data_IF_739340220478
#
_entry.id   IF_739340220478
#
_cell.length_a   1.000
_cell.length_b   1.000
_cell.length_c   1.000
_cell.angle_alpha   90.00
_cell.angle_beta   90.00
_cell.angle_gamma   90.00
#
_symmetry.space_group_name_H-M   'P 1'
#
loop_
_entity.id
_entity.type
_entity.pdbx_description
1 polymer ?
#
# COMPACT_ATOMS: atom_id res chain seq x y z
N UNK A 1 -1.95 17.61 16.49
CA UNK A 1 -1.32 18.86 16.25
C UNK A 1 -0.12 18.78 14.62
N UNK A 2 0.28 17.95 14.91
CA UNK A 2 1.34 17.16 13.74
C UNK A 2 0.32 17.05 12.24
N UNK A 3 -0.60 16.35 12.09
CA UNK A 3 -1.61 16.64 10.90
C UNK A 3 -2.36 17.62 10.35
N UNK A 4 -2.16 18.96 11.38
CA UNK A 4 -2.49 20.47 10.44
C UNK A 4 -1.61 20.82 10.14
N UNK A 5 -0.22 20.54 11.03
CA UNK A 5 0.84 21.62 10.26
C UNK A 5 1.53 20.86 8.98
N UNK A 6 0.63 20.01 7.80
CA UNK A 6 1.31 19.10 6.69
C UNK A 6 0.62 19.85 5.80
N UNK A 7 -0.56 20.45 6.07
CA UNK A 7 -2.12 20.70 5.18
C UNK A 7 -1.42 21.87 4.81
N UNK A 8 -1.18 22.92 6.24
CA UNK A 8 -0.67 24.82 5.44
C UNK A 8 0.59 25.06 4.54
N UNK A 9 1.52 23.91 4.74
CA UNK A 9 2.92 24.04 3.85
C UNK A 9 1.71 23.86 2.89
N UNK A 10 1.42 23.36 2.44
CA UNK A 10 1.35 22.64 0.61
C UNK A 10 0.46 23.78 0.39
N UNK A 11 -0.58 24.17 1.21
CA UNK A 11 -1.88 25.61 0.51
C UNK A 11 -0.97 26.46 0.37
N UNK A 12 0.05 27.13 0.91
CA UNK A 12 0.84 28.42 0.81
C UNK A 12 1.65 28.12 -0.16
N UNK A 13 2.09 27.39 -0.70
CA UNK A 13 3.11 27.37 -1.94
C UNK A 13 2.19 26.97 -3.15
N UNK A 14 0.91 26.14 -2.77
CA UNK A 14 0.30 26.60 -4.06
C UNK A 14 -0.04 27.80 -4.50
N UNK A 15 -0.99 28.47 -3.86
CA UNK A 15 -0.96 29.78 -3.97
C UNK A 15 0.49 30.54 -4.79
N UNK A 16 1.06 30.37 -4.27
CA UNK A 16 2.67 30.87 -4.32
C UNK A 16 2.98 30.50 -5.98
N UNK A 17 2.54 29.35 -6.71
CA UNK A 17 2.84 28.58 -7.60
C UNK A 17 1.89 28.88 -8.96
N UNK A 18 0.63 28.52 -8.35
CA UNK A 18 -0.31 29.08 -9.32
C UNK A 18 -1.15 30.45 -9.24
N UNK A 19 -1.32 31.15 -8.17
CA UNK A 19 -1.56 32.26 -8.12
C UNK A 19 -3.26 32.44 -7.70
N UNK A 20 -3.58 31.14 -7.28
CA UNK A 20 -5.48 31.23 -7.55
C UNK A 20 -5.34 30.59 -5.75
N UNK A 21 -6.55 31.61 -5.56
CA UNK A 21 -7.36 31.48 -4.24
C UNK A 21 -7.45 30.29 -3.43
N UNK A 22 -6.86 29.59 -2.28
CA UNK A 22 -7.06 28.16 -1.50
C UNK A 22 -7.56 28.25 -0.41
N UNK A 23 -8.89 27.68 -0.14
CA UNK A 23 -9.56 27.93 1.25
C UNK A 23 -10.09 26.47 1.80
N UNK A 24 -10.36 26.43 2.91
CA UNK A 24 -10.98 25.25 3.58
C UNK A 24 -12.24 25.59 3.99
N UNK A 25 -13.35 24.31 4.07
CA UNK A 25 -14.38 24.41 4.21
C UNK A 25 -14.47 22.56 4.84
N UNK A 26 -14.93 23.38 6.62
CA UNK A 26 -15.05 21.94 7.06
C UNK A 26 -16.24 21.03 7.55
N UNK A 27 -17.07 21.29 6.22
CA UNK A 27 -18.37 20.49 6.06
C UNK A 27 -18.11 18.95 5.35
N UNK A 28 -19.05 18.14 5.76
CA UNK A 28 -18.87 16.97 4.92
C UNK A 28 -19.76 17.41 4.11
N UNK A 29 -20.08 16.81 2.83
CA UNK A 29 -21.09 17.01 1.86
C UNK A 29 -21.59 15.67 1.65
N UNK A 30 -22.91 16.08 1.50
CA UNK A 30 -23.68 14.55 0.83
C UNK A 30 -24.37 14.63 -0.58
N UNK A 31 -24.61 14.18 -1.54
CA UNK A 31 -25.44 14.19 -3.01
C UNK A 31 -26.59 13.75 -2.28
N UNK A 32 -27.24 15.13 -3.43
CA UNK A 32 -28.48 15.37 -3.08
C UNK A 32 -29.67 14.08 -3.53
N UNK A 33 -29.33 12.89 -4.28
CA UNK A 33 -30.28 12.38 -4.91
C UNK A 33 -29.78 10.99 -4.23
N UNK A 34 -28.36 10.89 -3.49
CA UNK A 34 -27.71 9.78 -3.35
C UNK A 34 -27.30 9.95 -1.53
N UNK A 35 -27.64 10.12 -1.16
CA UNK A 35 -27.78 10.43 0.37
C UNK A 35 -26.62 9.30 1.44
N UNK A 36 -26.37 8.12 0.74
CA UNK A 36 -25.03 7.41 1.01
C UNK A 36 -23.64 7.48 0.64
N UNK A 37 -24.07 8.30 -0.55
CA UNK A 37 -21.90 9.09 -1.16
C UNK A 37 -22.16 10.53 -0.61
N UNK A 38 -21.25 10.28 -0.18
CA UNK A 38 -20.60 11.54 1.15
C UNK A 38 -19.26 11.54 0.36
N UNK A 39 -18.49 13.14 0.53
CA UNK A 39 -17.46 13.81 0.63
C UNK A 39 -17.03 14.67 1.62
N UNK A 40 -15.58 14.37 2.04
CA UNK A 40 -15.05 14.70 2.87
C UNK A 40 -13.89 15.88 2.52
N UNK A 41 -13.59 17.32 1.90
CA UNK A 41 -12.96 17.50 0.64
C UNK A 41 -11.90 17.97 1.78
N UNK A 42 -10.52 18.14 1.61
CA UNK A 42 -9.54 18.49 1.59
C UNK A 42 -9.44 20.16 1.93
N UNK A 43 -9.24 20.67 0.55
CA UNK A 43 -9.76 22.06 -0.03
C UNK A 43 -10.23 22.42 -0.63
N UNK A 44 -10.76 23.46 -1.58
CA UNK A 44 -11.61 24.16 -2.40
C UNK A 44 -10.31 25.29 -3.18
N UNK A 45 -10.44 25.57 -4.04
CA UNK A 45 -9.73 26.43 -5.21
C UNK A 45 -10.67 27.32 -5.95
N UNK A 46 -10.73 28.80 -5.93
CA UNK A 46 -11.63 29.39 -7.00
C UNK A 46 -10.83 29.92 -8.11
N UNK A 47 -11.53 29.18 -9.54
CA UNK A 47 -10.97 29.32 -10.70
C UNK A 47 -11.07 30.79 -11.28
N UNK A 48 -10.14 31.31 -11.91
CA UNK A 48 -10.18 32.64 -12.43
C UNK A 48 -11.73 33.29 -13.06
N UNK A 49 -11.96 32.26 -13.12
CA UNK A 49 -13.96 32.33 -13.83
C UNK A 49 -14.58 32.33 -12.68
N UNK A 50 -14.17 32.18 -11.72
CA UNK A 50 -15.09 32.68 -10.26
C UNK A 50 -15.12 31.14 -9.62
N UNK A 51 -15.73 30.00 -10.81
CA UNK A 51 -15.62 28.41 -10.37
C UNK A 51 -14.96 28.00 -9.45
N UNK A 52 -15.98 27.40 -8.63
CA UNK A 52 -15.55 26.67 -6.90
C UNK A 52 -14.87 24.71 -7.71
N UNK A 53 -13.46 24.65 -7.76
CA UNK A 53 -12.84 24.07 -7.63
C UNK A 53 -12.55 22.90 -6.93
N UNK A 54 -12.48 21.54 -6.50
CA UNK A 54 -11.86 20.41 -5.29
C UNK A 54 -10.12 21.01 -5.58
N UNK A 55 -9.62 20.60 -4.49
CA UNK A 55 -8.29 20.09 -4.33
C UNK A 55 -8.31 19.07 -3.39
N UNK A 56 -7.37 18.24 -3.43
CA UNK A 56 -7.05 16.79 -2.88
C UNK A 56 -5.54 17.19 -2.61
N UNK A 57 -5.23 17.04 -1.22
CA UNK A 57 -4.09 16.79 -0.77
C UNK A 57 -3.12 15.67 -0.46
N UNK A 58 -2.19 14.59 -1.39
CA UNK A 58 -1.63 13.30 -1.36
C UNK A 58 -0.14 13.71 -0.61
N UNK A 59 0.45 12.61 0.25
CA UNK A 59 1.65 12.43 0.46
C UNK A 59 2.08 11.18 -0.20
N UNK A 60 3.06 10.83 -0.94
CA UNK A 60 3.75 9.50 -1.61
C UNK A 60 5.14 9.23 -0.85
N UNK A 61 5.73 8.32 -0.82
CA UNK A 61 7.24 8.00 -0.73
C UNK A 61 7.55 8.30 -2.15
N UNK A 62 9.10 8.46 -2.43
CA UNK A 62 9.74 9.11 -3.51
C UNK A 62 9.71 7.94 -4.40
N UNK A 63 9.53 6.38 -3.60
CA UNK A 63 9.37 5.81 -5.04
C UNK A 63 8.05 5.39 -5.56
N UNK A 64 7.54 6.22 -5.30
CA UNK A 64 6.27 6.02 -5.93
C UNK A 64 6.18 7.50 -6.93
N UNK A 65 6.97 8.41 -7.36
CA UNK A 65 6.88 9.26 -8.54
C UNK A 65 6.44 8.38 -9.72
N UNK A 66 6.70 7.34 -9.84
CA UNK A 66 6.75 6.55 -11.49
C UNK A 66 5.33 6.46 -12.22
N UNK A 67 4.36 6.64 -10.88
CA UNK A 67 3.08 6.18 -11.15
C UNK A 67 2.86 7.99 -11.31
N UNK A 68 3.06 8.83 -11.55
CA UNK A 68 2.82 10.32 -11.61
C UNK A 68 3.28 11.11 -13.28
N UNK A 69 4.33 10.11 -13.49
CA UNK A 69 4.76 10.76 -14.70
C UNK A 69 4.13 11.07 -15.51
N UNK A 70 4.11 11.72 -16.38
CA UNK A 70 3.58 11.95 -17.34
C UNK A 70 2.30 12.48 -17.32
N UNK A 71 1.45 13.26 -16.46
CA UNK A 71 0.81 13.79 -16.24
C UNK A 71 -0.62 12.53 -15.57
N UNK A 72 -0.26 11.41 -15.48
CA UNK A 72 -0.91 10.36 -14.69
C UNK A 72 -1.33 10.58 -13.48
N UNK A 73 -2.07 10.10 -12.73
CA UNK A 73 -2.57 9.72 -11.32
C UNK A 73 -2.87 8.58 -11.10
N UNK A 74 -2.42 8.12 -10.06
CA UNK A 74 -3.14 6.75 -9.21
C UNK A 74 -4.28 6.28 -9.65
N UNK A 75 -5.03 5.65 -10.05
CA UNK A 75 -6.56 5.32 -10.63
C UNK A 75 -7.38 5.51 -9.28
N UNK A 76 -6.79 5.19 -7.88
CA UNK A 76 -7.72 4.73 -6.63
C UNK A 76 -7.86 6.49 -6.12
N UNK A 77 -6.67 6.81 -6.16
CA UNK A 77 -7.01 8.55 -6.00
C UNK A 77 -7.43 9.56 -6.77
N UNK A 78 -7.56 9.31 -8.38
CA UNK A 78 -8.51 9.21 -9.35
C UNK A 78 -10.02 9.32 -8.74
N UNK A 79 -10.52 8.20 -8.55
CA UNK A 79 -11.88 7.67 -8.29
C UNK A 79 -12.33 8.70 -7.27
N UNK A 80 -11.11 8.93 -5.86
CA UNK A 80 -12.09 9.33 -5.12
C UNK A 80 -11.86 10.83 -5.28
N UNK A 81 -11.43 11.69 -6.13
CA UNK A 81 -11.80 12.75 -6.37
C UNK A 81 -12.74 13.26 -7.05
N UNK A 82 -13.08 12.23 -8.44
CA UNK A 82 -14.03 11.87 -9.06
C UNK A 82 -15.47 11.52 -8.09
N UNK A 83 -15.62 10.93 -7.34
CA UNK A 83 -16.30 10.96 -6.67
C UNK A 83 -16.60 12.10 -5.56
N UNK A 84 -16.26 12.85 -5.48
CA UNK A 84 -16.00 14.03 -4.93
C UNK A 84 -16.94 15.43 -5.29
N UNK A 85 -16.57 14.91 -6.52
CA UNK A 85 -16.56 16.13 -8.38
C UNK A 85 -18.02 15.73 -8.34
N UNK A 86 -18.45 14.30 -8.43
CA UNK A 86 -20.51 14.06 -8.01
C UNK A 86 -20.70 14.43 -7.21
N UNK A 87 -20.57 14.01 -6.19
CA UNK A 87 -21.13 14.12 -4.56
C UNK A 87 -21.54 16.31 -4.21
N UNK A 88 -20.76 16.77 -5.19
CA UNK A 88 -20.71 18.20 -4.93
C UNK A 88 -21.00 18.99 -6.35
N UNK A 89 -21.50 17.65 -6.93
CA UNK A 89 -21.73 18.70 -8.35
C UNK A 89 -20.29 19.88 -9.27
N UNK A 90 -19.27 19.54 -9.12
CA UNK A 90 -18.45 20.35 -9.53
C UNK A 90 -17.50 19.98 -10.98
N UNK A 91 -17.62 20.36 -11.80
CA UNK A 91 -16.38 20.42 -12.96
C UNK A 91 -15.13 20.42 -12.72
N UNK A 92 -14.09 20.49 -11.62
CA UNK A 92 -13.09 20.20 -12.09
C UNK A 92 -12.06 19.94 -10.79
N UNK A 93 -11.34 19.54 -10.77
CA UNK A 93 -10.69 18.93 -9.34
C UNK A 93 -9.19 18.98 -9.68
N UNK A 94 -8.15 19.41 -8.46
CA UNK A 94 -6.72 19.48 -9.05
C UNK A 94 -6.25 18.11 -7.77
N UNK A 95 -5.52 17.48 -7.78
CA UNK A 95 -5.21 16.56 -6.78
C UNK A 95 -3.49 16.91 -6.94
N UNK A 96 -2.94 16.68 -5.72
CA UNK A 96 -1.30 17.20 -5.52
C UNK A 96 -0.94 16.70 -4.77
N UNK A 97 -0.01 15.94 -5.23
CA UNK A 97 0.76 14.92 -4.30
C UNK A 97 2.26 15.61 -4.12
N UNK A 98 2.95 15.70 -2.98
CA UNK A 98 4.12 15.85 -2.46
C UNK A 98 5.27 14.47 -1.99
N UNK A 99 6.14 14.63 -2.56
CA UNK A 99 6.90 12.67 -2.34
C UNK A 99 8.16 13.38 -1.39
N UNK A 100 7.74 12.05 0.24
CA UNK A 100 8.82 11.83 0.98
C UNK A 100 9.24 13.66 1.84
N UNK A 101 7.83 14.74 1.56
CA UNK A 101 8.01 15.64 1.78
C UNK A 101 8.98 16.46 1.58
N UNK A 102 9.39 16.32 0.65
CA UNK A 102 10.54 17.20 -0.55
C UNK A 102 9.49 18.32 -1.05
N UNK A 103 9.98 19.46 -0.73
CA UNK A 103 8.83 20.70 -1.28
C UNK A 103 9.45 20.62 -2.86
N UNK A 104 10.54 20.34 -3.13
CA UNK A 104 11.46 20.60 -4.40
C UNK A 104 10.65 19.25 -5.71
N UNK A 105 9.86 18.05 -4.79
CA UNK A 105 9.51 17.15 -5.48
C UNK A 105 7.84 17.03 -5.07
N UNK A 106 7.35 18.14 -5.88
CA UNK A 106 5.81 18.14 -5.86
C UNK A 106 4.81 18.15 -7.28
N UNK A 107 4.42 17.23 -7.73
CA UNK A 107 3.14 17.17 -8.79
C UNK A 107 1.68 17.44 -8.13
N UNK A 108 1.10 18.20 -9.41
CA UNK A 108 -0.53 18.67 -9.78
C UNK A 108 -1.31 18.32 -10.78
N UNK A 109 -2.09 17.91 -10.60
CA UNK A 109 -2.85 17.41 -11.61
C UNK A 109 -4.33 17.93 -11.80
N UNK A 110 -5.12 18.49 -12.80
CA UNK A 110 -6.32 18.97 -13.19
C UNK A 110 -6.84 17.61 -13.63
N UNK A 111 -7.54 17.21 -12.96
CA UNK A 111 -9.04 16.51 -13.06
C UNK A 111 -10.10 16.84 -14.04
N UNK A 112 -10.75 16.58 -15.19
CA UNK A 112 -11.96 17.53 -15.58
C UNK A 112 -13.12 16.48 -15.21
N UNK A 113 -14.48 16.54 -15.64
CA UNK A 113 -15.40 16.10 -15.15
C UNK A 113 -15.80 15.17 -16.12
N UNK A 114 -16.39 13.47 -15.58
CA UNK A 114 -16.44 12.70 -16.97
C UNK A 114 -18.07 12.10 -16.69
N UNK A 115 -18.68 12.52 -16.98
CA UNK A 115 -20.67 12.51 -16.41
C UNK A 115 -20.18 11.02 -16.78
N UNK A 116 -19.65 10.00 -18.24
CA UNK A 116 -20.06 8.71 -18.35
C UNK A 116 -19.64 7.94 -17.17
N UNK A 117 -18.51 8.17 -16.82
CA UNK A 117 -17.42 7.64 -16.07
C UNK A 117 -18.34 8.03 -14.02
N UNK A 118 -18.71 8.91 -13.99
CA UNK A 118 -19.74 8.99 -12.83
C UNK A 118 -21.18 8.46 -12.59
N UNK A 119 -21.73 8.40 -13.91
CA UNK A 119 -22.89 7.28 -13.90
C UNK A 119 -22.81 6.18 -13.44
N UNK A 120 -21.64 5.35 -14.60
CA UNK A 120 -21.29 4.28 -14.18
C UNK A 120 -20.68 4.00 -12.90
N UNK A 121 -20.17 4.86 -12.45
CA UNK A 121 -19.40 4.68 -10.18
C UNK A 121 -21.05 4.50 -9.50
N UNK A 122 -21.78 5.76 -10.06
CA UNK A 122 -23.32 6.07 -9.16
C UNK A 122 -23.50 4.29 -9.33
N UNK A 123 -23.95 4.24 -10.22
CA UNK A 123 -24.69 2.75 -10.51
C UNK A 123 -23.91 1.49 -9.55
N UNK A 124 -22.87 1.44 -9.86
CA UNK A 124 -21.69 0.76 -9.01
C UNK A 124 -21.91 0.70 -7.71
N UNK A 125 -22.35 1.67 -7.13
CA UNK A 125 -21.79 2.17 -5.42
C UNK A 125 -23.37 2.11 -5.22
N UNK A 126 -24.35 2.49 -5.90
CA UNK A 126 -25.89 2.15 -5.48
C UNK A 126 -25.63 0.92 -5.28
N UNK A 127 -25.57 -0.24 -6.25
CA UNK A 127 -25.64 -1.32 -6.54
C UNK A 127 -25.15 -1.89 -5.06
N UNK A 128 -23.93 -1.63 -4.70
CA UNK A 128 -23.24 -2.39 -3.41
C UNK A 128 -23.98 -1.66 -2.45
N UNK A 129 -24.44 -0.84 -2.63
CA UNK A 129 -25.28 -0.27 -0.92
C UNK A 129 -26.54 -0.83 -0.94
N UNK A 130 -27.20 -0.66 -1.93
CA UNK A 130 -28.63 -2.30 -1.97
C UNK A 130 -28.49 -3.28 -1.53
N UNK A 131 -27.50 -4.09 -2.46
CA UNK A 131 -27.95 -5.32 -1.94
C UNK A 131 -26.78 -6.03 -1.00
N UNK A 132 -25.43 -5.42 -0.63
CA UNK A 132 -24.90 -5.52 0.30
C UNK A 132 -25.03 -4.62 1.69
N UNK A 133 -25.10 -3.24 1.98
CA UNK A 133 -25.38 -2.85 3.02
C UNK A 133 -26.84 -2.66 3.49
N UNK A 134 -27.96 -2.40 2.69
CA UNK A 134 -29.21 -2.31 3.25
C UNK A 134 -29.79 -3.60 3.36
N UNK A 135 -29.66 -4.62 2.27
CA UNK A 135 -29.72 -6.05 2.26
C UNK A 135 -29.49 -6.74 3.62
N UNK A 136 -27.71 -6.16 4.06
CA UNK A 136 -27.72 -6.65 5.30
C UNK A 136 -26.62 -8.53 4.40
N UNK A 137 -26.10 -8.21 3.07
CA UNK A 137 -25.58 -9.22 2.45
C UNK A 137 -24.13 -9.09 2.81
N UNK A 138 -23.35 -10.33 2.99
CA UNK A 138 -22.47 -10.03 2.88
C UNK A 138 -21.75 -10.02 1.35
N UNK A 139 -20.68 -9.19 1.08
CA UNK A 139 -20.03 -9.02 -0.30
C UNK A 139 -19.00 -10.09 -0.82
N UNK A 140 -19.31 -10.47 -1.96
CA UNK A 140 -18.29 -11.72 -2.03
C UNK A 140 -16.94 -11.08 -1.93
N UNK A 141 -15.97 -12.36 -1.66
CA UNK A 141 -14.33 -11.60 -1.43
C UNK A 141 -13.60 -11.80 -2.69
N UNK A 142 -13.58 -10.59 -3.47
CA UNK A 142 -13.12 -10.54 -4.80
C UNK A 142 -11.93 -9.29 -4.64
N UNK A 143 -11.24 -9.16 -3.46
CA UNK A 143 -10.13 -8.08 -3.55
C UNK A 143 -9.07 -9.25 -3.30
N UNK A 144 -8.08 -8.57 -3.30
CA UNK A 144 -6.79 -9.32 -3.16
C UNK A 144 -6.36 -10.36 -2.22
N UNK A 145 -6.43 -11.90 -2.16
CA UNK A 145 -6.23 -12.39 -1.24
C UNK A 145 -5.51 -11.36 0.38
N UNK A 146 -4.55 -11.09 -0.05
CA UNK A 146 -3.76 -10.52 1.49
C UNK A 146 -4.88 -9.33 2.19
N UNK A 147 -5.26 -8.97 1.20
CA UNK A 147 -6.68 -7.64 1.72
C UNK A 147 -7.42 -8.51 2.60
N UNK A 148 -7.89 -9.64 1.56
CA UNK A 148 -8.97 -10.15 1.75
C UNK A 148 -8.42 -11.11 3.59
N UNK A 149 -7.30 -11.56 3.53
CA UNK A 149 -7.14 -11.72 4.84
C UNK A 149 -7.28 -10.93 6.06
N UNK A 150 -6.85 -10.10 5.34
CA UNK A 150 -6.54 -8.80 6.55
C UNK A 150 -7.74 -8.44 7.31
N UNK A 151 -8.93 -8.29 6.26
CA UNK A 151 -10.09 -7.85 6.25
C UNK A 151 -10.75 -8.80 7.62
N UNK A 152 -10.69 -10.00 7.45
CA UNK A 152 -11.24 -11.36 8.11
C UNK A 152 -10.95 -11.22 9.43
N UNK A 153 -9.04 -11.21 9.37
CA UNK A 153 -8.77 -11.00 10.59
C UNK A 153 -9.12 -9.46 11.74
N UNK A 154 -8.95 -8.56 11.08
CA UNK A 154 -9.89 -7.26 11.46
C UNK A 154 -11.44 -7.44 12.14
N UNK A 155 -11.87 -8.42 11.35
CA UNK A 155 -13.54 -8.74 11.57
C UNK A 155 -13.70 -9.89 12.59
N UNK A 156 -12.81 -11.01 12.67
CA UNK A 156 -13.20 -11.85 13.94
C UNK A 156 -12.03 -11.61 15.04
N UNK A 157 -11.13 -10.63 14.96
CA UNK A 157 -10.34 -10.24 16.02
C UNK A 157 -9.36 -11.00 16.34
N UNK A 158 -8.43 -11.11 17.40
CA UNK A 158 -7.58 -11.85 17.81
C UNK A 158 -7.95 -13.10 17.72
N UNK A 159 -6.45 -14.39 17.38
CA UNK A 159 -7.15 -15.59 17.54
C UNK A 159 -7.04 -16.23 19.17
N UNK A 160 -8.28 -16.95 19.05
CA UNK A 160 -7.55 -17.59 20.75
C UNK A 160 -7.46 -19.31 20.64
N UNK A 161 -6.99 -20.13 21.34
CA UNK A 161 -6.21 -20.93 21.28
C UNK A 161 -7.15 -21.96 22.16
N UNK A 162 -8.23 -21.47 23.13
CA UNK A 162 -9.15 -22.27 23.27
C UNK A 162 -10.52 -22.60 22.94
N UNK A 163 -10.16 -21.84 21.69
CA UNK A 163 -11.47 -22.04 21.32
C UNK A 163 -11.47 -23.65 20.77
N UNK A 164 -12.43 -24.33 20.26
CA UNK A 164 -12.04 -25.99 20.08
C UNK A 164 -12.25 -26.00 18.22
N UNK A 165 -11.58 -27.33 17.73
CA UNK A 165 -11.69 -27.18 16.72
C UNK A 165 -12.54 -27.31 15.81
N UNK A 166 -12.90 -26.51 14.89
CA UNK A 166 -13.95 -26.58 13.70
C UNK A 166 -14.03 -27.24 12.92
N UNK A 167 -15.01 -28.56 12.23
CA UNK A 167 -15.27 -28.88 11.34
C UNK A 167 -15.65 -28.66 10.32
N UNK A 168 -14.86 -28.29 8.99
CA UNK A 168 -14.82 -27.77 7.82
C UNK A 168 -15.80 -28.64 6.90
N UNK A 169 -16.21 -27.69 6.41
CA UNK A 169 -17.62 -28.29 4.91
C UNK A 169 -16.19 -29.11 3.80
N UNK A 170 -17.00 -29.99 3.82
CA UNK A 170 -15.97 -31.20 2.56
C UNK A 170 -15.73 -30.35 1.84
N UNK A 171 -16.55 -29.14 1.32
CA UNK A 171 -16.67 -28.42 -0.03
C UNK A 171 -15.01 -27.89 -0.11
N UNK A 172 -14.27 -27.39 0.89
CA UNK A 172 -13.03 -27.27 0.98
C UNK A 172 -11.83 -28.19 0.80
N UNK A 173 -12.19 -29.32 0.18
CA UNK A 173 -11.23 -30.57 0.39
C UNK A 173 -10.53 -29.96 -0.75
N UNK A 174 -11.19 -30.09 -2.02
CA UNK A 174 -10.62 -29.34 -3.60
C UNK A 174 -9.38 -28.06 -3.14
N UNK A 175 -9.48 -27.51 -2.13
CA UNK A 175 -8.91 -26.18 -2.15
C UNK A 175 -7.70 -26.78 -1.10
N UNK A 176 -8.25 -27.62 -0.56
CA UNK A 176 -6.86 -28.06 0.85
C UNK A 176 -5.98 -28.93 -0.34
N UNK A 177 -6.26 -29.85 -1.38
CA UNK A 177 -5.52 -30.78 -2.34
C UNK A 177 -4.70 -29.72 -2.95
N UNK A 178 -5.38 -28.59 -3.28
CA UNK A 178 -4.53 -27.86 -4.47
C UNK A 178 -3.33 -26.85 -3.76
N UNK A 179 -3.83 -26.36 -2.57
CA UNK A 179 -2.81 -25.50 -1.64
C UNK A 179 -1.47 -26.67 -1.32
N UNK A 180 -1.75 -28.17 -1.03
CA UNK A 180 -0.76 -28.91 -0.52
C UNK A 180 0.29 -29.26 -2.14
N UNK A 181 -0.69 -29.60 -3.63
CA UNK A 181 -0.38 -29.37 -4.66
C UNK A 181 0.84 -28.04 -4.82
N UNK A 182 0.13 -26.70 -4.79
CA UNK A 182 1.08 -25.21 -4.91
C UNK A 182 2.56 -25.50 -3.79
N UNK A 183 2.13 -25.89 -2.81
CA UNK A 183 3.21 -25.72 -1.44
C UNK A 183 3.84 -26.96 -2.15
N UNK A 184 4.16 -28.13 -2.66
CA UNK A 184 4.91 -28.87 -3.17
C UNK A 184 5.58 -28.56 -4.45
N UNK A 185 5.19 -27.80 -5.05
CA UNK A 185 5.77 -26.86 -6.67
C UNK A 185 6.77 -25.72 -5.87
N UNK A 186 5.83 -25.22 -5.16
CA UNK A 186 6.95 -23.94 -4.47
C UNK A 186 7.79 -24.32 -4.27
N UNK A 187 8.10 -25.47 -3.18
CA UNK A 187 8.94 -26.03 -2.36
C UNK A 187 10.38 -26.66 -3.72
N UNK A 188 9.91 -27.34 -4.72
CA UNK A 188 10.75 -27.87 -5.70
C UNK A 188 11.39 -26.13 -6.39
N UNK A 189 10.65 -25.18 -6.60
CA UNK A 189 10.94 -24.19 -7.22
C UNK A 189 12.21 -23.38 -6.16
N UNK A 190 12.04 -23.50 -5.00
CA UNK A 190 12.31 -22.61 -3.89
C UNK A 190 14.12 -23.33 -3.60
N UNK A 191 14.25 -24.64 -3.76
CA UNK A 191 15.32 -25.61 -4.05
C UNK A 191 16.30 -25.51 -4.87
N UNK A 192 15.62 -25.18 -6.01
CA UNK A 192 16.09 -24.49 -7.76
C UNK A 192 17.25 -23.02 -7.84
N UNK A 193 16.04 -22.13 -6.99
CA UNK A 193 16.38 -21.09 -6.75
C UNK A 193 18.01 -21.55 -5.51
N UNK A 194 18.00 -21.99 -4.69
CA UNK A 194 18.85 -22.11 -3.69
C UNK A 194 20.20 -22.62 -4.36
N UNK A 195 19.50 -23.59 -5.26
CA UNK A 195 21.27 -24.23 -5.92
C UNK A 195 21.82 -23.41 -7.54
N UNK A 196 20.90 -22.36 -7.63
CA UNK A 196 21.52 -20.94 -8.75
C UNK A 196 22.05 -20.13 -7.57
N UNK A 197 21.59 -20.07 -6.44
CA UNK A 197 22.59 -18.96 -5.56
C UNK A 197 23.61 -19.44 -5.44
N UNK A 198 24.05 -21.15 -4.93
CA UNK A 198 24.75 -21.45 -4.05
C UNK A 198 26.11 -21.58 -5.72
N UNK A 199 25.81 -21.77 -7.19
CA UNK A 199 26.10 -21.48 -8.17
C UNK A 199 26.83 -20.53 -8.62
N UNK A 200 25.97 -19.31 -8.09
CA UNK A 200 26.46 -17.90 -8.18
C UNK A 200 27.16 -17.40 -7.21
N UNK A 201 27.44 -17.66 -5.98
CA UNK A 201 28.64 -17.55 -5.27
C UNK A 201 29.77 -18.31 -5.10
N UNK A 202 29.74 -19.40 -6.08
CA UNK A 202 31.06 -19.94 -6.32
C UNK A 202 32.04 -19.25 -7.55
N UNK A 203 30.75 -19.19 -8.55
CA UNK A 203 31.18 -18.13 -9.66
C UNK A 203 31.87 -16.85 -9.11
N UNK A 204 31.34 -16.20 -8.40
CA UNK A 204 32.43 -14.66 -7.24
C UNK A 204 32.79 -15.09 -6.36
N UNK A 205 32.92 -16.07 -5.80
CA UNK A 205 33.96 -15.72 -4.61
C UNK A 205 35.54 -16.12 -5.55
N UNK A 206 35.89 -16.35 -6.48
CA UNK A 206 37.33 -15.70 -6.59
C UNK A 206 37.41 -14.50 -6.87
N UNK A 207 36.65 -13.73 -7.83
CA UNK A 207 36.55 -12.54 -7.90
C UNK A 207 36.79 -11.72 -6.74
N UNK A 208 35.80 -12.21 -5.70
CA UNK A 208 36.35 -11.30 -4.24
C UNK A 208 37.44 -11.70 -3.73
N UNK A 209 38.13 -12.64 -4.34
CA UNK A 209 39.15 -13.23 -3.44
C UNK A 209 40.44 -12.31 -4.50
N UNK A 210 40.41 -12.08 -5.81
CA UNK A 210 41.10 -10.99 -5.97
C UNK A 210 40.90 -9.78 -6.04
N UNK A 211 39.91 -9.20 -5.83
CA UNK A 211 39.48 -7.99 -4.64
C UNK A 211 40.15 -7.90 -3.68
N UNK A 212 40.55 -8.37 -3.13
CA UNK A 212 40.79 -8.53 -1.28
C UNK A 212 40.00 -7.92 -0.58
N UNK A 213 40.56 -6.31 -0.31
CA UNK A 213 39.58 -5.33 0.57
C UNK A 213 38.76 -4.32 -0.45
N UNK A 214 39.15 -4.41 -1.95
CA UNK A 214 38.81 -3.23 -2.45
C UNK A 214 37.25 -3.46 -2.40
N UNK A 215 36.82 -2.47 -2.72
CA UNK A 215 35.00 -2.55 -2.48
C UNK A 215 34.45 -2.21 -4.27
N UNK A 216 35.33 -2.04 -5.49
CA UNK A 216 35.28 -1.75 -6.51
C UNK A 216 36.00 -2.64 -7.22
N UNK A 217 36.06 -3.21 -8.39
CA UNK A 217 36.82 -3.86 -9.53
C UNK A 217 36.08 -3.47 -11.06
N UNK A 218 37.21 -3.78 -11.90
CA UNK A 218 36.60 -3.61 -13.10
C UNK A 218 37.52 -4.87 -13.84
N UNK A 219 36.60 -5.09 -14.98
CA UNK A 219 37.38 -6.00 -15.83
C UNK A 219 36.74 -6.03 -16.93
N UNK A 220 37.64 -6.06 -18.68
CA UNK A 220 37.43 -5.69 -19.94
C UNK A 220 37.95 -6.55 -20.95
N UNK A 221 37.07 -7.21 -21.35
CA UNK A 221 37.96 -8.22 -22.45
C UNK A 221 37.13 -8.46 -23.96
N UNK A 222 37.49 -8.02 -24.93
CA UNK A 222 36.08 -8.19 -26.11
C UNK A 222 35.52 -7.15 -26.37
N UNK A 223 35.57 -6.26 -25.82
CA UNK A 223 34.95 -4.69 -26.22
C UNK A 223 33.73 -4.69 -25.32
N UNK A 224 33.68 -5.99 -24.38
CA UNK A 224 32.31 -5.70 -23.15
C UNK A 224 33.42 -5.39 -21.73
N UNK A 225 32.72 -4.37 -20.73
CA UNK A 225 33.87 -3.58 -19.79
C UNK A 225 32.29 -4.21 -18.84
N UNK A 226 32.56 -4.51 -17.48
CA UNK A 226 32.17 -4.85 -16.71
C UNK A 226 32.72 -4.08 -14.82
N UNK A 227 31.71 -3.90 -14.16
CA UNK A 227 32.17 -2.75 -13.26
C UNK A 227 31.51 -3.83 -11.98
N UNK A 228 32.34 -4.33 -11.11
CA UNK A 228 32.33 -5.14 -9.58
C UNK A 228 31.84 -4.36 -9.13
N UNK A 229 30.74 -4.35 -7.55
CA UNK A 229 31.24 -3.78 -6.53
C UNK A 229 30.30 -4.80 -5.61
N UNK A 230 31.53 -4.36 -4.68
CA UNK A 230 31.10 -5.53 -3.16
C UNK A 230 31.59 -4.69 -1.97
N UNK A 231 30.44 -3.73 -1.56
CA UNK A 231 30.49 -3.06 -0.65
C UNK A 231 29.48 -3.61 0.42
N UNK A 232 30.51 -3.23 1.89
CA UNK A 232 29.40 -3.31 3.42
C UNK A 232 28.64 -2.90 2.88
N UNK A 233 27.63 -3.77 3.85
CA UNK A 233 26.41 -3.18 4.35
C UNK A 233 26.30 -3.07 6.13
N UNK A 234 26.20 -1.97 6.45
CA UNK A 234 25.90 -2.46 7.86
C UNK A 234 24.43 -2.18 7.82
N UNK A 235 23.74 -3.02 9.28
CA UNK A 235 22.70 -3.11 9.42
C UNK A 235 22.29 -3.09 11.07
N UNK A 236 21.66 -2.13 11.52
CA UNK A 236 21.54 -2.08 13.03
C UNK A 236 20.34 -3.10 13.53
N UNK A 237 20.49 -3.71 14.79
CA UNK A 237 19.50 -4.60 15.20
C UNK A 237 19.89 -5.44 16.30
N UNK A 238 19.05 -5.87 16.76
CA UNK A 238 19.38 -6.27 18.40
C UNK A 238 19.23 -7.65 18.27
N UNK A 239 19.81 -8.40 18.57
CA UNK A 239 19.89 -10.13 18.78
C UNK A 239 19.11 -10.49 19.54
N UNK A 240 18.28 -11.99 19.55
CA UNK A 240 17.61 -11.96 20.21
C UNK A 240 17.48 -12.54 21.79
N UNK A 241 18.88 -12.97 21.81
CA UNK A 241 19.60 -12.95 23.38
C UNK A 241 19.37 -11.70 24.04
N UNK A 242 20.18 -10.60 23.22
CA UNK A 242 20.07 -9.16 23.98
C UNK A 242 18.64 -8.72 23.89
N UNK A 243 17.82 -8.99 23.34
CA UNK A 243 16.78 -9.03 23.16
C UNK A 243 15.69 -9.47 24.16
N UNK A 244 16.28 -10.87 24.74
CA UNK A 244 15.65 -11.44 25.60
C UNK A 244 16.19 -10.81 27.22
N UNK A 245 17.40 -10.13 27.14
CA UNK A 245 18.52 -10.28 28.17
C UNK A 245 17.66 -8.21 28.48
N UNK A 246 17.24 -7.42 27.85
CA UNK A 246 16.55 -6.18 27.65
C UNK A 246 15.14 -6.72 28.58
N UNK A 247 14.34 -7.37 27.88
CA UNK A 247 13.03 -7.65 28.36
C UNK A 247 13.36 -8.31 30.13
N UNK A 248 14.17 -8.76 30.27
CA UNK A 248 14.84 -9.24 31.86
C UNK A 248 15.06 -8.18 32.49
N UNK A 249 16.26 -7.55 31.75
CA UNK A 249 16.99 -6.15 33.13
C UNK A 249 16.08 -5.15 32.49
N UNK A 250 15.24 -4.57 32.02
CA UNK A 250 14.65 -3.49 31.81
C UNK A 250 13.65 -3.53 30.88
N UNK A 251 12.00 -4.16 31.78
CA UNK A 251 10.99 -4.53 31.37
C UNK A 251 10.19 -3.21 30.57
N UNK A 252 10.21 -2.28 31.71
CA UNK A 252 9.51 -0.70 30.78
C UNK A 252 10.33 0.04 29.82
N UNK A 253 11.31 -0.10 29.38
CA UNK A 253 11.70 0.30 28.04
C UNK A 253 11.77 -1.09 27.24
N UNK A 254 11.64 -2.57 27.54
CA UNK A 254 11.27 -3.29 26.28
C UNK A 254 9.94 -2.69 25.76
N UNK A 255 9.31 -2.76 27.03
CA UNK A 255 7.80 -2.45 26.92
C UNK A 255 7.32 -1.18 25.49
N UNK A 256 8.14 -0.39 26.35
CA UNK A 256 8.01 1.14 25.78
C UNK A 256 8.53 1.04 24.17
N UNK A 257 9.57 0.24 23.63
CA UNK A 257 10.27 0.59 22.36
C UNK A 257 9.81 -1.13 21.28
N UNK A 258 9.05 -2.26 22.02
CA UNK A 258 9.38 -3.39 21.64
C UNK A 258 7.88 -3.74 21.27
N UNK A 259 6.81 -3.62 20.24
CA UNK A 259 5.84 -4.38 20.13
C UNK A 259 5.40 -5.81 19.58
N UNK A 260 4.84 -6.16 20.18
CA UNK A 260 4.18 -7.54 19.75
C UNK A 260 3.23 -7.64 18.50
N UNK A 261 3.69 -8.29 17.44
CA UNK A 261 2.80 -8.71 16.37
C UNK A 261 1.98 -9.91 16.46
N UNK A 262 0.75 -9.77 16.19
CA UNK A 262 -0.05 -11.46 15.75
C UNK A 262 0.07 -11.80 14.55
N UNK A 263 0.90 -12.70 14.08
CA UNK A 263 0.87 -13.35 12.65
C UNK A 263 0.15 -14.95 12.90
N UNK A 264 -0.59 -15.17 12.03
CA UNK A 264 -1.40 -16.48 11.78
C UNK A 264 -0.57 -17.47 10.64
N UNK A 265 -0.20 -18.48 11.13
CA UNK A 265 0.52 -19.51 10.11
C UNK A 265 -0.34 -20.39 9.26
N UNK A 266 -0.66 -20.22 7.79
CA UNK A 266 -2.17 -21.55 7.64
C UNK A 266 -1.34 -22.51 7.42
N UNK A 267 -1.23 -23.77 8.42
CA UNK A 267 -0.75 -25.15 7.29
C UNK A 267 -1.56 -26.21 7.37
N UNK A 268 -1.82 -26.60 6.51
CA UNK A 268 -2.53 -27.72 6.02
C UNK A 268 -1.57 -28.88 6.17
N UNK A 269 -1.93 -30.15 7.13
CA UNK A 269 -0.93 -31.59 6.77
C UNK A 269 -2.10 -32.81 6.64
N UNK A 270 -2.01 -33.96 5.80
CA UNK A 270 -2.77 -34.51 5.32
C UNK A 270 -2.80 -35.45 6.17
N UNK A 271 -3.62 -36.26 7.30
CA UNK A 271 -3.36 -37.33 7.93
C UNK A 271 -4.07 -38.75 7.27
N UNK A 272 -3.38 -39.71 7.38
CA UNK A 272 -4.25 -41.13 7.59
C UNK A 272 -6.03 -41.33 8.62
N UNK A 273 -6.56 -41.73 7.83
CA UNK A 273 -8.29 -41.91 8.69
C UNK A 273 -7.80 -42.93 9.69
N UNK A 274 -7.57 -43.28 11.15
CA UNK A 274 -7.66 -44.09 11.90
C UNK A 274 -8.21 -44.69 11.79
#
# INVERSE_FOLDING_TARGET
>A
DRLRSRGRGDVYKRQKKTGLSVYEDHWMYQHPFFPFLIADVDRFVTLPDGRKAILECKTAHYDMQFKWANGAVPRHYELQVRHYMSVMNIDVAFIACLFSNNENDFVWQKIERDLEEEENTIMELSAFWNNHVMARVEPPLVEKPDAVLESLRRYFGPADKSEPTVDLDHKFVVNLKEILALKEEKRALDAQVKALETRIKSLYAPIVEEMGTACKGTCEQGGEYFKVSYNPLYREGISKDRLSALRAQYPDIYDEFVDQTESRIFKVVKSAIA
#
